data_IF_346453050862
#
_entry.id   IF_346453050862
#
_cell.length_a   1.000
_cell.length_b   1.000
_cell.length_c   1.000
_cell.angle_alpha   90.00
_cell.angle_beta   90.00
_cell.angle_gamma   90.00
#
_symmetry.space_group_name_H-M   'P 1'
#
loop_
_entity.id
_entity.type
_entity.pdbx_description
1 polymer ?
#
# COMPACT_ATOMS: atom_id res chain seq x y z
N UNK A 1 9.90 -20.51 -16.65
CA UNK A 1 10.19 -19.19 -17.55
C UNK A 1 9.60 -17.51 -17.21
N UNK A 2 10.27 -16.37 -17.12
CA UNK A 2 9.98 -15.05 -16.72
C UNK A 2 8.62 -15.21 -17.30
N UNK A 3 7.55 -14.49 -17.39
CA UNK A 3 6.59 -14.42 -17.31
C UNK A 3 6.02 -12.82 -18.55
N UNK A 4 5.89 -12.33 -19.55
CA UNK A 4 5.47 -11.44 -20.36
C UNK A 4 4.38 -10.41 -19.46
N UNK A 5 5.07 -9.10 -19.86
CA UNK A 5 3.90 -7.96 -19.40
C UNK A 5 2.62 -8.65 -20.11
N UNK A 6 1.18 -8.20 -19.38
CA UNK A 6 -0.26 -8.35 -19.93
C UNK A 6 -0.54 -7.47 -20.66
N UNK A 7 -1.32 -7.89 -21.48
CA UNK A 7 -2.18 -6.77 -22.93
C UNK A 7 -2.72 -5.75 -22.40
N UNK A 8 -2.49 -4.57 -22.44
CA UNK A 8 -3.37 -3.44 -22.04
C UNK A 8 -2.77 -2.87 -20.80
N UNK A 9 -1.51 -3.68 -19.45
CA UNK A 9 -0.76 -3.02 -18.69
C UNK A 9 0.50 -2.39 -19.15
N UNK A 10 0.78 -1.24 -18.52
CA UNK A 10 2.25 -0.48 -18.74
C UNK A 10 2.33 -0.99 -17.33
N UNK A 11 3.99 -0.33 -17.17
CA UNK A 11 5.44 -1.02 -16.42
C UNK A 11 4.74 0.25 -15.32
N UNK A 12 4.11 1.45 -15.42
CA UNK A 12 3.50 2.78 -14.77
C UNK A 12 2.23 2.31 -13.91
N UNK A 13 1.52 1.02 -14.61
CA UNK A 13 0.20 0.66 -14.21
C UNK A 13 0.71 -0.41 -13.50
N UNK A 14 1.46 -0.90 -12.99
CA UNK A 14 2.18 -1.29 -12.31
C UNK A 14 3.02 -1.12 -11.38
N UNK A 15 3.74 -0.31 -11.34
CA UNK A 15 4.09 0.83 -9.84
C UNK A 15 3.38 1.40 -9.24
N UNK A 16 2.38 1.86 -9.94
CA UNK A 16 0.60 2.59 -9.05
C UNK A 16 0.03 1.11 -8.29
N UNK A 17 -0.60 -0.11 -9.01
CA UNK A 17 -0.68 -0.88 -8.52
C UNK A 17 -0.04 -1.95 -7.46
N UNK A 18 1.17 -1.59 -7.12
CA UNK A 18 2.62 -1.85 -6.25
C UNK A 18 1.90 -0.88 -5.47
N UNK A 19 2.09 0.24 -5.76
CA UNK A 19 1.80 1.05 -4.33
C UNK A 19 0.70 0.84 -3.75
N UNK A 20 -0.18 1.07 -3.78
CA UNK A 20 -1.86 0.22 -3.62
C UNK A 20 -1.53 -1.06 -3.20
N UNK A 21 -0.92 -2.35 -3.24
CA UNK A 21 -1.38 -3.25 -2.75
C UNK A 21 0.03 -2.77 -1.55
N UNK A 22 0.35 -2.15 -1.25
CA UNK A 22 0.94 -1.43 0.11
C UNK A 22 0.57 -1.16 1.24
N UNK A 23 -0.92 -1.07 0.80
CA UNK A 23 -1.95 -0.32 1.79
C UNK A 23 -2.53 -1.94 3.14
N UNK A 24 -1.88 -1.98 3.84
CA UNK A 24 -1.91 -3.17 4.42
C UNK A 24 -3.08 -2.99 5.71
N UNK A 25 -3.54 -1.77 5.97
CA UNK A 25 -4.71 -1.53 7.31
C UNK A 25 -4.82 -2.91 7.95
N UNK A 26 -5.12 -3.84 7.79
CA UNK A 26 -5.85 -4.60 8.54
C UNK A 26 -4.92 -5.95 9.17
N UNK A 27 -3.92 -6.24 8.39
CA UNK A 27 -2.63 -6.90 8.12
C UNK A 27 -1.61 -6.58 9.12
N UNK A 28 -1.23 -5.21 8.99
CA UNK A 28 -0.06 -4.41 9.45
C UNK A 28 -1.03 -4.23 10.74
N UNK A 29 -1.73 -4.07 10.96
CA UNK A 29 -3.30 -3.99 12.92
C UNK A 29 -2.80 -5.20 13.10
N UNK A 30 -2.96 -6.53 13.33
CA UNK A 30 -2.72 -7.38 12.98
C UNK A 30 -1.45 -7.94 13.84
N UNK A 31 -0.37 -7.79 12.99
CA UNK A 31 1.17 -8.21 12.89
C UNK A 31 1.68 -6.82 14.19
N UNK A 32 0.96 -5.62 14.75
CA UNK A 32 1.36 -4.88 15.47
C UNK A 32 0.79 -5.43 17.01
N UNK A 33 -0.22 -6.13 17.35
CA UNK A 33 -1.22 -6.86 18.10
C UNK A 33 -0.21 -8.13 18.28
N UNK A 34 0.79 -8.67 17.41
CA UNK A 34 1.22 -10.14 17.37
C UNK A 34 3.13 -9.06 18.22
N UNK A 35 3.13 -7.91 17.53
CA UNK A 35 4.70 -7.54 17.54
C UNK A 35 4.98 -6.90 19.41
N UNK A 36 3.56 -6.34 19.91
CA UNK A 36 4.16 -5.72 20.91
C UNK A 36 2.76 -5.88 22.21
N UNK A 37 3.51 -5.97 23.46
CA UNK A 37 2.45 -5.98 24.64
C UNK A 37 1.31 -5.05 24.24
N UNK A 38 -0.01 -5.39 24.59
CA UNK A 38 -1.28 -4.49 24.87
C UNK A 38 -1.18 -3.15 25.66
N UNK A 39 -0.55 -3.23 26.09
CA UNK A 39 -0.12 -1.90 27.15
C UNK A 39 0.95 -1.18 27.02
N UNK A 40 1.54 -1.20 25.43
CA UNK A 40 2.81 -0.57 25.12
C UNK A 40 2.63 0.51 24.44
N UNK A 41 2.77 2.01 25.28
CA UNK A 41 2.82 2.97 24.07
C UNK A 41 3.33 2.97 22.75
N UNK A 42 3.99 1.98 22.30
CA UNK A 42 4.20 1.65 20.58
C UNK A 42 3.44 1.15 19.96
N UNK A 43 2.02 0.44 20.71
CA UNK A 43 1.01 0.30 19.89
C UNK A 43 0.33 1.40 19.30
N UNK A 44 0.05 2.36 20.17
CA UNK A 44 -0.64 3.64 19.31
C UNK A 44 -0.18 4.37 18.25
N UNK A 45 1.74 4.43 18.52
CA UNK A 45 2.51 4.71 17.91
C UNK A 45 2.48 4.13 16.63
N UNK A 46 2.27 2.90 16.24
CA UNK A 46 2.54 1.93 15.43
C UNK A 46 1.31 2.18 14.43
N UNK A 47 -0.08 2.07 15.31
CA UNK A 47 -1.28 2.46 14.78
C UNK A 47 -1.62 3.76 13.70
N UNK A 48 -1.15 4.79 14.24
CA UNK A 48 -1.10 6.16 13.68
C UNK A 48 0.27 5.80 12.48
N UNK A 49 0.88 5.55 12.46
CA UNK A 49 2.30 5.09 11.65
C UNK A 49 1.92 4.25 10.38
N UNK A 50 0.71 2.97 10.60
CA UNK A 50 0.04 2.30 9.79
C UNK A 50 -1.09 3.40 9.05
N UNK A 51 -1.76 3.92 9.19
CA UNK A 51 -2.87 4.59 9.40
C UNK A 51 -2.18 6.04 8.01
N UNK A 52 -1.14 6.51 8.64
CA UNK A 52 -0.28 7.51 7.71
C UNK A 52 0.43 7.05 6.77
N UNK A 53 1.13 5.73 6.77
CA UNK A 53 1.87 4.82 5.35
C UNK A 53 0.51 4.14 4.51
N UNK A 54 -0.86 4.11 4.99
CA UNK A 54 -1.37 3.39 4.36
C UNK A 54 -2.56 4.69 3.59
N UNK A 55 -2.52 5.67 4.11
CA UNK A 55 -2.84 6.93 3.43
C UNK A 55 -2.06 7.56 2.43
N UNK A 56 -0.90 7.72 2.62
CA UNK A 56 0.37 8.06 1.56
C UNK A 56 0.34 6.82 0.40
N UNK A 57 0.52 5.53 0.93
CA UNK A 57 0.53 4.19 -0.64
C UNK A 57 -1.15 4.54 -1.38
N UNK A 58 -2.17 4.51 -0.68
CA UNK A 58 -3.74 4.69 -1.02
C UNK A 58 -3.56 5.93 -2.20
N UNK A 59 -3.25 7.21 -1.50
CA UNK A 59 -3.47 8.30 -2.57
C UNK A 59 -2.29 8.61 -3.26
N UNK A 60 -1.16 8.72 -2.88
CA UNK A 60 0.05 8.06 -4.36
C UNK A 60 0.04 7.09 -5.30
N UNK A 61 -0.53 5.83 -5.06
CA UNK A 61 -0.88 4.64 -5.81
C UNK A 61 -2.19 5.49 -6.93
N UNK A 62 -3.06 5.87 -6.36
CA UNK A 62 -4.26 6.49 -6.62
C UNK A 62 -4.28 7.74 -8.19
N UNK A 63 -3.03 8.26 -7.41
CA UNK A 63 -2.97 9.71 -7.68
C UNK A 63 -2.07 9.22 -9.49
N UNK A 64 -0.81 8.37 -8.85
CA UNK A 64 -0.24 8.17 -10.35
C UNK A 64 -1.16 6.65 -11.38
N UNK A 65 -2.24 6.14 -10.87
CA UNK A 65 -2.82 5.51 -11.89
C UNK A 65 -3.98 6.42 -12.45
N UNK A 66 -4.35 7.60 -11.79
CA UNK A 66 -5.63 8.53 -12.27
C UNK A 66 -4.90 9.77 -13.18
N UNK A 67 -3.32 10.40 -12.77
CA UNK A 67 -3.05 11.23 -14.11
C UNK A 67 -2.92 10.49 -15.13
N UNK A 68 -2.41 9.31 -15.22
CA UNK A 68 -1.57 8.04 -16.46
C UNK A 68 -2.65 7.24 -16.76
N UNK A 69 -3.92 7.25 -16.56
CA UNK A 69 -5.02 5.82 -17.26
C UNK A 69 -5.48 6.80 -18.14
N UNK A 70 -5.43 8.36 -17.96
CA UNK A 70 -5.77 9.19 -19.51
C UNK A 70 -5.43 8.86 -20.74
N UNK A 71 -4.18 7.91 -20.79
CA UNK A 71 -3.29 7.58 -22.10
C UNK A 71 -3.74 6.37 -22.34
N UNK A 72 -4.66 5.46 -22.15
CA UNK A 72 -4.93 4.33 -22.45
C UNK A 72 -6.02 4.19 -23.71
#
# INVERSE_FOLDING_TARGET
GIGSMPRGANWQMMTGLAMLAGVGFTVSLFITELAFEAQSPLVDLAKIGIFLGSAVAGIGGYLLLRIRSRTA
#
